data_IF_643866042196
#
_entry.id   IF_643866042196
#
_cell.length_a   1.000
_cell.length_b   1.000
_cell.length_c   1.000
_cell.angle_alpha   90.00
_cell.angle_beta   90.00
_cell.angle_gamma   90.00
#
_symmetry.space_group_name_H-M   'P 1'
#
loop_
_entity.id
_entity.type
_entity.pdbx_description
1 polymer ?
#
# COMPACT_ATOMS: atom_id res chain seq x y z
N UNK A 1 18.19 1.45 1.05
CA UNK A 1 17.94 2.21 0.44
C UNK A 1 18.90 2.32 -1.18
N UNK A 2 18.11 2.66 -2.26
CA UNK A 2 18.93 2.71 -3.45
C UNK A 2 20.30 2.99 -3.26
N UNK A 3 21.72 2.91 -4.41
CA UNK A 3 23.01 3.65 -3.97
C UNK A 3 22.73 4.92 -4.32
N UNK A 4 23.24 6.25 -3.95
CA UNK A 4 23.24 7.22 -4.23
C UNK A 4 23.74 7.90 -5.17
N UNK A 5 24.59 6.76 -6.01
CA UNK A 5 24.59 7.09 -7.37
C UNK A 5 24.37 6.92 -8.74
N UNK A 6 22.87 5.65 -8.29
CA UNK A 6 22.04 5.20 -9.26
C UNK A 6 21.40 6.15 -9.81
N UNK A 7 21.41 6.01 -10.89
CA UNK A 7 19.89 6.64 -11.62
C UNK A 7 18.65 6.64 -11.17
N UNK A 8 18.39 5.76 -10.87
CA UNK A 8 16.98 5.78 -9.69
C UNK A 8 16.75 6.72 -9.08
N UNK A 9 17.92 6.51 -8.28
CA UNK A 9 18.36 7.59 -7.01
C UNK A 9 17.94 8.97 -7.08
N UNK A 10 18.89 9.54 -8.42
CA UNK A 10 18.87 10.92 -8.82
C UNK A 10 17.48 11.05 -8.97
N UNK A 11 16.78 10.32 -9.94
CA UNK A 11 15.25 10.63 -10.49
C UNK A 11 14.03 11.19 -9.40
N UNK A 12 14.39 10.16 -8.32
CA UNK A 12 13.46 9.84 -7.15
C UNK A 12 13.89 11.13 -6.10
N UNK A 13 14.94 11.20 -6.48
CA UNK A 13 15.18 12.75 -5.47
C UNK A 13 15.25 13.96 -5.90
N UNK A 14 15.11 14.03 -7.23
CA UNK A 14 14.52 15.01 -8.27
C UNK A 14 13.15 15.01 -8.04
N UNK A 15 11.93 13.81 -8.50
CA UNK A 15 10.74 14.01 -8.04
C UNK A 15 10.52 14.55 -6.93
N UNK A 16 10.67 14.06 -5.91
CA UNK A 16 10.40 14.38 -4.26
C UNK A 16 11.02 15.89 -3.90
N UNK A 17 11.97 16.48 -4.37
CA UNK A 17 12.50 17.83 -4.19
C UNK A 17 11.78 18.92 -5.03
N UNK A 18 11.06 18.18 -6.35
CA UNK A 18 9.87 18.88 -6.99
C UNK A 18 8.68 18.98 -6.55
N UNK A 19 8.55 17.64 -5.63
CA UNK A 19 7.57 17.93 -4.68
C UNK A 19 7.03 18.48 -3.05
N UNK A 20 8.48 18.19 -2.66
CA UNK A 20 8.62 18.70 -1.18
C UNK A 20 10.06 19.86 -1.20
N UNK A 21 9.22 21.26 -0.79
CA UNK A 21 10.04 22.14 -1.04
C UNK A 21 10.93 22.12 0.20
N UNK A 22 10.80 21.97 1.74
CA UNK A 22 10.78 21.77 2.60
C UNK A 22 12.46 21.42 2.87
N UNK A 23 13.25 21.64 3.52
CA UNK A 23 14.86 21.55 3.97
C UNK A 23 14.55 20.40 4.67
N UNK A 24 13.83 19.65 5.95
CA UNK A 24 13.67 18.66 6.04
C UNK A 24 12.60 17.75 5.20
N UNK A 25 13.34 16.72 4.19
CA UNK A 25 12.31 15.99 3.63
C UNK A 25 11.31 15.11 3.76
N UNK A 26 11.28 14.78 5.34
CA UNK A 26 10.47 14.21 6.11
C UNK A 26 9.32 14.89 6.61
N UNK A 27 9.51 16.05 6.33
CA UNK A 27 8.24 17.14 6.94
C UNK A 27 6.91 17.00 5.73
N UNK A 28 5.78 16.47 6.14
CA UNK A 28 4.60 16.96 5.15
C UNK A 28 4.16 17.88 5.27
N UNK A 29 4.59 19.22 6.04
CA UNK A 29 4.20 20.32 7.04
C UNK A 29 3.79 21.69 5.51
N UNK A 30 2.89 22.08 5.11
CA UNK A 30 2.59 22.71 4.03
C UNK A 30 2.46 22.35 2.49
N UNK A 31 2.64 21.21 2.41
CA UNK A 31 2.90 20.27 1.03
C UNK A 31 1.33 19.97 0.87
N UNK A 32 1.20 20.33 -0.72
CA UNK A 32 -0.33 19.71 -1.10
C UNK A 32 -0.56 18.74 -0.94
N UNK A 33 0.62 17.50 -1.62
CA UNK A 33 0.62 16.30 -1.91
C UNK A 33 1.65 15.51 -0.84
N UNK A 34 0.84 15.64 0.63
CA UNK A 34 1.51 15.37 2.14
C UNK A 34 2.50 14.12 1.71
N UNK A 35 2.07 13.19 0.84
CA UNK A 35 2.48 12.16 0.57
C UNK A 35 4.11 11.94 0.29
N UNK A 36 4.31 13.55 -0.93
CA UNK A 36 5.81 13.44 -0.93
C UNK A 36 6.96 13.55 -0.15
N UNK A 37 6.95 12.84 0.69
CA UNK A 37 8.49 12.88 1.94
C UNK A 37 9.29 11.43 1.90
N UNK A 38 9.93 11.85 2.39
CA UNK A 38 11.71 11.27 2.15
C UNK A 38 11.39 9.50 2.99
N UNK A 39 10.16 9.39 4.15
CA UNK A 39 10.09 8.04 4.33
C UNK A 39 9.39 7.37 3.62
N UNK A 40 8.94 7.91 2.01
CA UNK A 40 8.00 7.38 1.38
C UNK A 40 8.84 7.05 -0.18
N UNK A 41 8.06 6.64 -1.21
CA UNK A 41 8.58 5.75 -2.01
C UNK A 41 7.21 5.62 -3.41
N UNK A 42 7.94 5.26 -4.73
CA UNK A 42 6.98 5.35 -5.47
C UNK A 42 7.19 3.85 -6.57
N UNK A 43 6.09 3.76 -7.20
CA UNK A 43 7.06 2.66 -8.45
C UNK A 43 6.80 3.13 -9.97
N UNK A 44 8.67 2.28 -9.64
CA UNK A 44 8.80 2.89 -11.58
C UNK A 44 7.81 2.05 -12.58
N UNK A 45 7.71 2.70 -13.37
CA UNK A 45 7.40 2.36 -14.76
C UNK A 45 7.27 0.70 -15.05
N UNK A 46 8.43 0.20 -15.34
CA UNK A 46 8.71 -0.79 -15.06
C UNK A 46 8.13 -2.30 -14.36
N UNK A 47 8.27 -1.48 -13.06
CA UNK A 47 7.47 -2.23 -12.10
C UNK A 47 5.72 -2.35 -12.15
N UNK A 48 4.89 -1.45 -12.81
CA UNK A 48 3.99 -1.12 -13.49
C UNK A 48 3.28 -2.05 -14.15
N UNK A 49 4.18 -1.99 -14.94
CA UNK A 49 3.76 -2.33 -16.96
C UNK A 49 4.33 -4.03 -16.29
N UNK A 50 5.21 -4.23 -15.51
CA UNK A 50 5.11 -6.25 -15.32
C UNK A 50 4.09 -6.38 -14.34
N UNK A 51 3.33 -5.36 -13.09
CA UNK A 51 2.66 -5.68 -12.42
C UNK A 51 1.18 -5.87 -13.48
N UNK A 52 0.76 -4.97 -14.24
CA UNK A 52 -0.17 -5.00 -15.02
C UNK A 52 -0.05 -6.79 -15.84
N UNK A 53 0.97 -6.88 -16.56
CA UNK A 53 1.05 -8.35 -17.10
C UNK A 53 1.09 -9.09 -15.91
N UNK A 54 1.42 -9.37 -14.85
CA UNK A 54 1.17 -10.14 -13.87
C UNK A 54 -0.71 -10.79 -13.84
N UNK A 55 -1.23 -9.34 -13.59
CA UNK A 55 -2.97 -9.17 -13.11
C UNK A 55 -3.17 -10.05 -14.41
N UNK A 56 -2.89 -9.59 -15.94
CA UNK A 56 -3.70 -10.07 -16.74
C UNK A 56 -3.43 -11.27 -17.01
N UNK A 57 -2.42 -12.00 -16.83
CA UNK A 57 -2.34 -13.57 -16.47
C UNK A 57 -3.23 -13.98 -15.51
N UNK A 58 -3.05 -13.48 -14.40
CA UNK A 58 -4.09 -13.78 -13.53
C UNK A 58 -5.56 -13.96 -13.81
N UNK A 59 -6.22 -12.76 -14.45
CA UNK A 59 -7.62 -12.33 -15.01
C UNK A 59 -7.93 -13.80 -15.90
N UNK A 60 -6.53 -14.38 -16.88
CA UNK A 60 -7.26 -14.71 -17.86
C UNK A 60 -6.66 -16.34 -17.32
N UNK A 61 -6.39 -16.40 -16.16
CA UNK A 61 -6.56 -17.94 -15.74
C UNK A 61 -7.69 -18.01 -14.37
N UNK A 62 -8.43 -16.80 -14.28
CA UNK A 62 -9.71 -16.76 -13.08
C UNK A 62 -8.82 -16.91 -11.73
N UNK A 63 -7.60 -16.13 -11.63
CA UNK A 63 -7.17 -16.17 -10.20
C UNK A 63 -7.79 -14.82 -9.30
N UNK A 64 -7.31 -15.92 -8.00
CA UNK A 64 -7.69 -14.37 -6.90
C UNK A 64 -6.37 -13.81 -6.17
N UNK A 65 -6.02 -12.74 -6.64
CA UNK A 65 -4.86 -12.24 -6.47
C UNK A 65 -4.93 -11.25 -5.13
N UNK A 66 -3.68 -11.71 -4.12
CA UNK A 66 -3.65 -10.63 -3.18
C UNK A 66 -2.62 -9.99 -2.85
N UNK A 67 -2.60 -8.74 -3.24
CA UNK A 67 -1.24 -7.83 -3.23
C UNK A 67 -0.29 -7.00 -2.14
N UNK A 68 0.78 -7.18 -2.25
CA UNK A 68 1.39 -6.96 -0.56
C UNK A 68 2.02 -5.78 -0.84
N UNK A 69 2.24 -4.53 -0.15
CA UNK A 69 3.35 -3.83 -0.02
C UNK A 69 3.32 -2.97 0.99
N UNK A 70 4.99 -2.25 1.08
CA UNK A 70 4.99 -1.61 2.58
C UNK A 70 4.45 -0.55 2.85
N UNK A 71 3.63 0.44 1.36
CA UNK A 71 3.37 1.72 1.54
C UNK A 71 1.50 1.32 1.22
N UNK A 72 0.78 1.43 2.11
CA UNK A 72 -0.78 1.80 1.70
C UNK A 72 -0.88 2.37 0.11
N UNK A 73 -1.84 2.23 -0.74
CA UNK A 73 -2.34 2.86 -2.14
C UNK A 73 -3.63 3.46 -1.97
N UNK A 74 -4.58 3.60 -1.22
CA UNK A 74 -5.70 4.05 -1.25
C UNK A 74 -5.94 4.75 0.11
N UNK A 75 -6.49 6.07 -0.23
CA UNK A 75 -6.36 7.05 0.88
C UNK A 75 -7.96 6.70 1.93
N UNK A 76 -8.58 5.65 1.92
CA UNK A 76 -9.75 5.66 2.95
C UNK A 76 -8.85 4.22 3.80
N UNK A 77 -8.16 3.98 3.40
CA UNK A 77 -6.95 2.66 4.73
C UNK A 77 -6.26 3.42 4.94
N UNK A 78 -5.99 4.62 4.68
CA UNK A 78 -4.35 5.03 5.07
C UNK A 78 -4.72 6.53 5.96
N UNK A 79 -3.50 7.73 6.40
CA UNK A 79 -3.89 9.14 6.04
C UNK A 79 -3.30 9.37 5.10
N UNK A 80 -3.30 10.62 4.48
CA UNK A 80 -2.48 10.98 3.03
C UNK A 80 -1.25 11.43 3.70
N UNK A 81 -0.66 11.02 4.38
CA UNK A 81 1.21 11.54 4.71
C UNK A 81 1.50 10.27 4.40
N UNK A 82 0.96 8.42 4.20
CA UNK A 82 1.18 7.52 4.86
C UNK A 82 1.62 7.11 3.26
N UNK A 83 0.68 7.12 2.21
CA UNK A 83 0.95 7.31 0.74
C UNK A 83 1.96 6.76 -0.15
N UNK A 84 1.95 5.84 -1.26
CA UNK A 84 2.60 5.67 -1.99
C UNK A 84 2.83 6.74 -3.26
N UNK A 85 3.93 7.45 -3.18
CA UNK A 85 4.23 8.87 -3.88
C UNK A 85 3.19 8.81 -5.42
N UNK A 86 2.77 7.78 -6.02
CA UNK A 86 2.09 7.78 -7.50
C UNK A 86 1.48 6.32 -6.69
N UNK A 87 0.34 6.75 -6.01
CA UNK A 87 -0.63 5.33 -5.28
C UNK A 87 -1.58 5.78 -6.37
N UNK A 88 -2.07 6.05 -7.05
CA UNK A 88 -3.18 6.29 -7.89
C UNK A 88 -2.87 5.86 -9.22
N UNK A 89 -1.70 5.61 -9.61
CA UNK A 89 -0.93 4.50 -10.43
C UNK A 89 -1.09 3.26 -10.48
N UNK A 90 -0.56 2.88 -9.19
CA UNK A 90 -1.06 1.50 -8.81
C UNK A 90 -2.43 0.91 -8.56
N UNK A 91 -3.80 2.23 -8.16
CA UNK A 91 -4.77 1.95 -8.03
C UNK A 91 -5.17 1.64 -9.64
N UNK A 92 -4.68 2.36 -10.38
CA UNK A 92 -5.32 2.31 -11.85
C UNK A 92 -5.18 0.94 -12.29
N UNK A 93 -4.11 0.66 -12.08
CA UNK A 93 -3.38 -0.80 -12.91
C UNK A 93 -4.53 -1.96 -11.95
N UNK A 94 -4.67 -1.90 -11.21
CA UNK A 94 -5.49 -3.14 -9.85
C UNK A 94 -6.59 -2.43 -10.49
N UNK A 95 -7.45 -1.72 -10.77
CA UNK A 95 -8.56 -1.56 -10.98
C UNK A 95 -9.17 -1.37 -12.20
N UNK A 96 -7.67 -1.87 -13.57
CA UNK A 96 -8.16 -2.32 -14.35
C UNK A 96 -8.09 -4.04 -14.49
N UNK A 97 -8.27 -4.58 -13.59
CA UNK A 97 -8.30 -5.83 -13.47
C UNK A 97 -9.60 -6.88 -12.47
N UNK A 98 -9.60 -7.73 -12.88
CA UNK A 98 -10.61 -8.33 -11.74
C UNK A 98 -9.80 -9.13 -10.38
N UNK A 99 -9.13 -9.80 -10.85
CA UNK A 99 -8.74 -10.75 -10.11
C UNK A 99 -8.42 -10.45 -8.58
N UNK A 100 -7.77 -8.92 -8.51
CA UNK A 100 -7.36 -8.36 -7.63
C UNK A 100 -8.38 -8.42 -6.35
N UNK A 101 -8.28 -9.06 -5.29
CA UNK A 101 -9.51 -8.66 -4.12
C UNK A 101 -8.94 -8.24 -2.97
N UNK A 102 -7.45 -7.92 -2.38
CA UNK A 102 -7.59 -7.39 -1.45
C UNK A 102 -5.81 -7.02 -1.80
N UNK A 103 -5.76 -5.80 -1.09
CA UNK A 103 -4.22 -5.39 -1.00
C UNK A 103 -3.61 -4.90 0.50
N UNK A 104 -2.82 -5.77 0.95
CA UNK A 104 -2.15 -5.15 2.16
C UNK A 104 -0.81 -4.48 2.43
N UNK A 105 -0.86 -3.43 3.31
CA UNK A 105 -0.02 -2.92 3.36
C UNK A 105 0.32 -2.93 5.02
N UNK A 106 1.52 -1.52 5.63
CA UNK A 106 1.80 -1.28 6.75
C UNK A 106 1.91 -0.11 6.79
N UNK A 107 3.12 0.32 7.53
CA UNK A 107 3.78 1.71 7.49
C UNK A 107 2.64 2.44 8.16
N UNK A 108 1.67 2.95 7.92
CA UNK A 108 0.43 3.64 8.52
C UNK A 108 0.44 2.50 10.26
N UNK A 109 1.08 3.16 11.46
CA UNK A 109 1.28 2.16 11.94
C UNK A 109 -0.15 1.83 12.80
N UNK A 110 -0.91 3.43 13.11
CA UNK A 110 -2.94 3.29 13.42
C UNK A 110 -3.59 2.20 12.63
N UNK A 111 -2.78 1.38 11.17
CA UNK A 111 -3.82 0.74 10.60
C UNK A 111 -4.75 1.18 9.62
N UNK A 112 -5.64 0.51 8.95
CA UNK A 112 -7.02 1.11 7.92
C UNK A 112 -7.54 0.30 7.34
N UNK A 113 -8.77 0.41 7.18
CA UNK A 113 -9.60 -0.30 6.17
C UNK A 113 -10.32 0.28 5.24
N UNK A 114 -10.30 -0.08 4.11
CA UNK A 114 -11.54 0.10 3.48
C UNK A 114 -11.94 -1.47 1.93
N UNK A 115 -13.27 -0.96 1.67
CA UNK A 115 -13.21 -1.67 0.77
C UNK A 115 -13.57 -0.81 -0.48
N UNK A 116 -13.28 -0.52 -1.67
CA UNK A 116 -13.04 0.41 -2.49
C UNK A 116 -14.33 0.07 -3.65
N UNK A 117 -14.57 0.88 -4.51
CA UNK A 117 -15.93 0.59 -5.50
C UNK A 117 -15.56 -0.41 -6.45
N UNK A 118 -14.50 -0.75 -6.87
CA UNK A 118 -14.20 -2.15 -7.63
C UNK A 118 -14.10 -3.40 -7.15
N UNK A 119 -14.37 -3.49 -5.48
CA UNK A 119 -14.65 -4.56 -4.79
C UNK A 119 -12.96 -5.01 -4.57
N UNK A 120 -11.89 -4.29 -4.45
CA UNK A 120 -11.03 -4.40 -3.43
C UNK A 120 -11.04 -4.32 -2.46
N UNK A 121 -10.36 -4.92 -1.49
CA UNK A 121 -10.18 -4.93 -0.22
C UNK A 121 -8.68 -4.15 -0.21
N UNK A 122 -8.83 -3.31 0.70
CA UNK A 122 -7.67 -2.04 1.10
C UNK A 122 -7.56 -2.76 2.75
N UNK A 123 -6.00 -3.34 3.07
CA UNK A 123 -6.05 -2.87 4.67
C UNK A 123 -4.53 -2.94 4.82
N UNK A 124 -4.65 -2.24 5.73
CA UNK A 124 -3.33 -1.83 6.45
C UNK A 124 -2.86 -1.54 7.72
N UNK A 125 -2.25 -2.89 7.94
CA UNK A 125 -1.71 -3.26 9.45
C UNK A 125 -1.18 -2.61 10.52
N UNK A 126 -1.58 -2.58 11.31
CA UNK A 126 -1.18 -1.81 12.69
C UNK A 126 0.25 -2.46 13.14
N UNK A 127 1.09 -1.06 13.29
CA UNK A 127 2.12 -1.41 13.72
C UNK A 127 2.91 -1.90 15.14
N UNK A 128 3.67 -3.31 14.98
CA UNK A 128 4.28 -3.94 16.25
C UNK A 128 4.99 -2.77 17.43
N UNK A 129 5.41 -1.72 16.38
CA UNK A 129 6.49 -0.63 17.09
C UNK A 129 5.83 0.09 18.03
N UNK A 130 4.56 0.28 17.82
CA UNK A 130 3.62 1.42 18.63
C UNK A 130 2.24 0.54 19.37
N UNK A 131 2.91 -0.67 19.39
CA UNK A 131 1.95 -1.76 20.10
C UNK A 131 2.62 -1.63 21.69
N UNK A 132 1.46 -1.76 22.69
CA UNK A 132 2.08 -1.72 24.22
C UNK A 132 2.54 -3.07 24.37
N UNK A 133 3.28 -3.24 25.70
CA UNK A 133 3.78 -4.91 25.96
C UNK A 133 2.60 -5.71 25.92
N UNK A 134 1.32 -5.02 26.44
CA UNK A 134 0.06 -5.83 26.96
C UNK A 134 -0.55 -6.28 26.00
N UNK A 135 -0.64 -5.73 24.91
CA UNK A 135 -0.85 -5.77 23.45
C UNK A 135 -0.57 -6.81 22.57
N UNK A 136 -0.83 -7.39 21.44
CA UNK A 136 -0.40 -7.42 19.92
C UNK A 136 -0.77 -6.47 18.83
N UNK A 137 -0.21 -7.09 17.16
CA UNK A 137 -0.43 -6.28 16.51
C UNK A 137 -0.27 -7.29 15.47
N UNK A 138 -0.68 -8.60 15.06
CA UNK A 138 -0.62 -9.59 14.32
C UNK A 138 -1.70 -10.25 14.04
N UNK A 139 -1.67 -11.29 13.29
CA UNK A 139 -3.06 -12.06 12.34
C UNK A 139 -2.43 -12.91 11.33
N UNK A 140 -3.53 -14.01 11.43
CA UNK A 140 -3.56 -14.73 10.66
C UNK A 140 -4.77 -15.28 9.21
N UNK A 141 -4.86 -14.82 7.99
CA UNK A 141 -5.29 -14.70 7.27
C UNK A 141 -5.97 -16.33 6.30
N UNK A 142 -6.98 -16.57 6.56
CA UNK A 142 -7.30 -18.23 6.47
C UNK A 142 -7.52 -17.89 4.43
N UNK A 143 -7.76 -18.42 3.41
CA UNK A 143 -7.91 -17.85 2.51
C UNK A 143 -9.02 -19.50 1.94
N UNK A 144 -10.45 -18.76 1.50
CA UNK A 144 -11.39 -19.57 0.90
C UNK A 144 -11.81 -19.36 -0.54
N UNK A 145 -12.56 -20.14 -0.64
CA UNK A 145 -13.05 -19.94 -2.54
C UNK A 145 -14.09 -18.61 -2.56
N UNK A 146 -14.60 -17.69 -1.37
CA UNK A 146 -15.54 -16.62 -1.29
C UNK A 146 -15.28 -15.73 -0.88
N UNK A 147 -14.06 -15.73 0.43
CA UNK A 147 -13.36 -15.00 1.05
C UNK A 147 -11.91 -14.99 1.73
N UNK A 148 -11.94 -13.98 2.46
CA UNK A 148 -10.62 -14.11 3.03
C UNK A 148 -11.12 -13.49 4.52
N UNK A 149 -10.42 -14.55 5.77
CA UNK A 149 -11.31 -14.50 7.26
C UNK A 149 -9.61 -14.34 7.85
N UNK A 150 -9.51 -13.06 8.40
CA UNK A 150 -8.80 -12.35 9.38
C UNK A 150 -8.89 -12.84 10.22
N UNK A 151 -7.94 -13.48 10.80
CA UNK A 151 -7.83 -13.42 12.80
C UNK A 151 -7.07 -12.86 13.42
N UNK A 152 -7.34 -11.79 13.63
CA UNK A 152 -6.50 -10.80 14.76
C UNK A 152 -6.12 -10.81 15.94
N UNK A 153 -4.73 -10.35 16.31
CA UNK A 153 -4.28 -10.16 17.80
C UNK A 153 -3.98 -9.13 18.15
N UNK A 154 -4.78 -8.32 18.90
CA UNK A 154 -4.32 -6.98 19.48
C UNK A 154 -4.92 -6.10 19.21
N UNK A 155 -4.72 -5.27 18.54
CA UNK A 155 -4.92 -4.09 17.86
C UNK A 155 -5.78 -4.78 16.13
N UNK A 156 -4.90 -5.77 15.75
CA UNK A 156 -5.54 -6.16 14.46
C UNK A 156 -6.89 -6.86 14.67
N UNK A 157 -7.61 -5.99 14.05
CA UNK A 157 -9.03 -6.75 14.46
C UNK A 157 -9.92 -7.88 13.65
N UNK A 158 -10.41 -8.87 13.59
CA UNK A 158 -11.18 -9.50 13.20
C UNK A 158 -11.52 -9.22 11.82
N UNK A 159 -11.61 -9.97 10.98
CA UNK A 159 -12.41 -8.68 9.26
C UNK A 159 -12.40 -10.40 8.22
N UNK A 160 -13.86 -10.29 7.81
CA UNK A 160 -14.15 -10.94 6.60
C UNK A 160 -14.26 -10.53 5.68
N UNK A 161 -13.35 -10.67 4.51
CA UNK A 161 -13.42 -10.16 3.22
C UNK A 161 -13.66 -10.83 2.29
N UNK A 162 -14.81 -10.56 1.50
CA UNK A 162 -15.67 -11.42 0.51
C UNK A 162 -15.41 -11.15 -0.96
N UNK A 163 -15.80 -12.04 -1.99
CA UNK A 163 -15.17 -11.25 -3.41
C UNK A 163 -15.35 -12.48 -4.30
#
# INVERSE_FOLDING_TARGET
>A
GRDPGSPRYEESLRLLREKNHNEDLNSPAGLKEPQFVAFNGGFGQAQLDWFDEVLKFSDENQEKVIVMGHLPIHPDASDRVCLAWNYEAALSVIHSHRCVVCVLAGHLHDGGYCLDSHGVHHLTLEGVIETPPESNAFGTIYVYEDKLILKGRGRIADRVMHF
#
